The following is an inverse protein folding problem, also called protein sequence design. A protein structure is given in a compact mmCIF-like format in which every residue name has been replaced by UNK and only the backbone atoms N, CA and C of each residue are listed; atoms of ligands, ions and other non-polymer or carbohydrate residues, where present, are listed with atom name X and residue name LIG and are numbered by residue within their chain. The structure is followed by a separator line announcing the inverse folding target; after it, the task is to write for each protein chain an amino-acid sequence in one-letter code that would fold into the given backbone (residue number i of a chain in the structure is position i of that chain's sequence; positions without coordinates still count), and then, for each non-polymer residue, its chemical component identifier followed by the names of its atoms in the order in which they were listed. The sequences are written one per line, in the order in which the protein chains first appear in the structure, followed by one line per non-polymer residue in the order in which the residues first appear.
data_IF_629047725691
#
_entry.id   IF_629047725691
#
_cell.length_a   1.000
_cell.length_b   1.000
_cell.length_c   1.000
_cell.angle_alpha   90.00
_cell.angle_beta   90.00
_cell.angle_gamma   90.00
#
_symmetry.space_group_name_H-M   'P 1'
#
loop_
_entity.id
_entity.type
_entity.pdbx_description
1 polymer ?
#
# COMPACT_ATOMS: atom_id res chain seq x y z
N UNK A 1 12.64 16.07 -8.31
CA UNK A 1 12.75 14.31 -8.01
C UNK A 1 10.60 14.40 -7.55
N UNK A 2 10.05 14.80 -6.63
CA UNK A 2 8.65 14.70 -6.76
C UNK A 2 7.86 14.88 -8.11
N UNK A 3 8.39 16.34 -8.64
CA UNK A 3 7.85 17.12 -9.39
C UNK A 3 8.53 16.35 -10.93
N UNK A 4 9.91 15.72 -11.15
CA UNK A 4 9.71 14.93 -11.73
C UNK A 4 9.69 13.83 -11.95
N UNK A 5 9.20 13.19 -10.90
CA UNK A 5 7.73 11.58 -10.94
C UNK A 5 7.09 11.68 -11.09
N UNK A 6 6.57 12.90 -10.96
CA UNK A 6 4.51 13.69 -11.33
C UNK A 6 4.95 13.50 -12.96
N UNK A 7 5.58 13.96 -13.51
CA UNK A 7 6.36 14.13 -14.71
C UNK A 7 6.45 12.69 -15.52
N UNK A 8 6.89 11.87 -14.57
CA UNK A 8 7.11 10.34 -15.24
C UNK A 8 5.35 9.67 -15.53
N UNK A 9 4.72 10.17 -14.91
CA UNK A 9 3.53 9.73 -14.73
C UNK A 9 3.74 8.65 -13.32
N UNK A 10 4.52 8.40 -12.64
CA UNK A 10 5.12 6.98 -11.71
C UNK A 10 3.98 7.46 -10.36
N UNK A 11 3.55 6.46 -9.70
CA UNK A 11 2.60 5.86 -8.84
C UNK A 11 1.67 6.74 -8.97
N UNK A 12 0.79 6.86 -9.92
CA UNK A 12 -0.39 7.65 -10.56
C UNK A 12 -1.28 6.19 -10.08
N UNK A 13 -2.41 6.88 -9.64
CA UNK A 13 -3.35 6.14 -9.01
C UNK A 13 -3.02 5.10 -7.77
N UNK A 14 -2.28 5.40 -7.31
CA UNK A 14 -2.01 4.57 -5.64
C UNK A 14 -1.96 5.26 -4.52
N UNK A 15 -2.13 4.14 -3.59
CA UNK A 15 -2.46 4.42 -2.15
C UNK A 15 -1.64 3.85 -1.25
N UNK A 16 -1.06 4.63 -0.11
CA UNK A 16 -0.20 3.58 0.91
C UNK A 16 -1.02 3.48 2.21
N UNK A 17 -1.36 2.23 2.89
CA UNK A 17 -1.10 2.13 4.14
C UNK A 17 0.30 2.32 4.79
N UNK A 18 0.09 3.05 5.63
CA UNK A 18 1.45 3.06 6.63
C UNK A 18 1.34 2.51 7.67
N UNK A 19 2.28 1.70 8.31
CA UNK A 19 2.17 0.94 9.65
C UNK A 19 2.99 2.14 10.07
N UNK A 20 2.49 2.78 11.13
CA UNK A 20 3.67 3.67 12.40
C UNK A 20 3.43 3.29 13.86
N UNK A 21 3.11 1.46 13.99
CA UNK A 21 3.02 1.35 15.31
C UNK A 21 4.50 1.02 15.98
N UNK A 22 4.29 0.86 17.12
CA UNK A 22 5.65 0.80 18.08
C UNK A 22 6.44 -0.07 17.72
N UNK A 23 6.70 -0.97 16.91
CA UNK A 23 7.79 -1.83 16.78
C UNK A 23 8.06 -1.08 15.51
N UNK A 24 7.74 -0.56 14.15
CA UNK A 24 8.77 0.09 13.21
C UNK A 24 9.70 1.22 13.85
N UNK A 25 9.93 0.82 15.06
CA UNK A 25 10.74 2.18 15.65
C UNK A 25 11.67 2.15 15.10
N UNK A 26 13.03 3.22 14.57
CA UNK A 26 13.86 3.35 13.94
C UNK A 26 13.54 3.14 12.32
N UNK A 27 14.63 2.94 11.63
CA UNK A 27 14.50 2.80 10.17
C UNK A 27 13.24 2.55 9.56
N UNK A 28 12.55 1.18 9.57
CA UNK A 28 11.10 1.26 9.39
C UNK A 28 10.41 2.14 9.76
N UNK A 29 10.21 2.57 10.57
CA UNK A 29 9.27 3.92 10.73
C UNK A 29 9.98 4.96 9.72
N UNK A 30 11.04 5.62 9.68
CA UNK A 30 11.68 6.67 8.89
C UNK A 30 11.26 5.84 7.22
N UNK A 31 11.26 4.56 6.73
CA UNK A 31 10.99 4.29 5.80
C UNK A 31 9.14 4.39 4.97
N UNK A 32 8.36 3.78 6.18
CA UNK A 32 7.13 3.93 5.78
C UNK A 32 6.38 5.33 6.06
N UNK A 33 7.13 6.32 6.60
CA UNK A 33 6.43 7.24 6.28
C UNK A 33 6.88 8.12 5.28
N UNK A 34 8.21 8.23 5.02
CA UNK A 34 8.89 8.62 3.69
C UNK A 34 8.39 7.98 2.54
N UNK A 35 7.89 6.65 2.54
CA UNK A 35 7.35 6.52 1.08
C UNK A 35 5.54 6.27 1.84
N UNK A 36 5.09 6.45 2.16
CA UNK A 36 4.03 6.79 2.61
C UNK A 36 3.54 8.17 1.84
N UNK A 37 4.09 9.46 2.59
CA UNK A 37 4.34 10.49 1.77
C UNK A 37 4.45 10.78 0.67
N UNK A 38 5.39 10.40 -0.04
CA UNK A 38 5.71 9.94 -1.41
C UNK A 38 4.67 9.41 -2.16
N UNK A 39 4.05 8.41 -1.80
CA UNK A 39 2.36 7.83 -2.67
C UNK A 39 1.55 8.82 -2.72
N UNK A 40 1.43 9.45 -1.45
CA UNK A 40 0.21 10.28 -1.24
C UNK A 40 0.40 11.63 -2.32
N UNK A 41 1.74 12.26 -2.25
CA UNK A 41 2.06 13.26 -2.63
C UNK A 41 2.12 12.98 -4.67
N UNK A 42 2.54 11.52 -4.74
CA UNK A 42 2.59 11.65 -6.50
C UNK A 42 0.92 10.86 -7.07
N UNK A 43 0.11 10.58 -6.44
CA UNK A 43 -1.57 10.00 -6.26
C UNK A 43 -2.03 11.24 -7.01
N UNK A 44 -3.03 11.07 -7.89
CA UNK A 44 -3.81 11.91 -8.77
C UNK A 44 -4.97 12.63 -7.58
N UNK A 45 -5.63 13.24 -8.22
CA UNK A 45 -7.31 13.05 -7.52
C UNK A 45 -8.16 12.54 -7.83
N UNK A 46 -8.87 11.55 -6.83
CA UNK A 46 -9.39 12.09 -5.62
C UNK A 46 -8.49 11.45 -4.65
N UNK A 47 -7.24 11.35 -5.38
CA UNK A 47 -6.38 10.09 -3.86
C UNK A 47 -5.10 10.89 -3.79
N UNK A 48 -5.06 12.18 -3.95
CA UNK A 48 -3.76 12.87 -3.64
C UNK A 48 -3.92 13.51 -2.53
N UNK A 49 -2.62 13.54 -1.73
CA UNK A 49 -2.28 13.94 -0.51
C UNK A 49 -3.23 12.92 0.85
N UNK A 50 -3.32 11.43 0.16
CA UNK A 50 -4.19 10.66 1.16
C UNK A 50 -3.15 9.58 1.90
N UNK A 51 -3.71 8.64 2.69
CA UNK A 51 -3.24 7.91 3.26
C UNK A 51 -3.78 7.14 3.38
N UNK A 52 -3.81 5.27 4.19
CA UNK A 52 -5.02 4.95 4.75
C UNK A 52 -4.24 4.28 6.23
N UNK A 53 -4.95 4.39 7.56
CA UNK A 53 -3.96 3.69 9.05
C UNK A 53 -4.19 2.41 8.66
N UNK A 54 -2.75 1.65 9.49
CA UNK A 54 -2.72 0.04 9.57
C UNK A 54 -3.78 -0.30 10.65
N UNK A 55 -4.44 -0.22 10.81
CA UNK A 55 -5.83 -0.71 11.79
C UNK A 55 -6.97 -1.68 11.49
N UNK A 56 -7.57 -2.66 12.31
CA UNK A 56 -8.36 -3.21 12.26
C UNK A 56 -9.82 -2.26 11.53
N UNK A 57 -9.70 -0.67 11.99
CA UNK A 57 -10.24 0.03 11.54
C UNK A 57 -9.73 0.95 11.21
N UNK A 58 -9.25 0.47 9.72
CA UNK A 58 -8.64 1.79 8.65
C UNK A 58 -9.34 2.94 8.36
N UNK A 59 -8.63 4.49 8.51
CA UNK A 59 -9.00 5.49 8.21
C UNK A 59 -8.55 6.23 6.82
N UNK A 60 -9.33 6.62 6.23
CA UNK A 60 -8.62 7.63 5.06
C UNK A 60 -8.33 8.96 5.63
N UNK A 61 -6.31 9.39 5.76
CA UNK A 61 -6.74 10.59 6.13
C UNK A 61 -5.86 11.49 5.15
N UNK A 62 -6.51 12.85 5.23
CA UNK A 62 -5.83 13.93 4.29
C UNK A 62 -4.38 13.94 4.91
N UNK A 63 -3.40 14.56 4.51
CA UNK A 63 -2.24 14.77 5.20
C UNK A 63 -2.18 15.85 5.50
N UNK A 64 -2.02 16.67 6.83
CA UNK A 64 -1.92 17.97 7.05
C UNK A 64 -0.57 18.70 7.37
N UNK A 65 -0.03 19.76 7.15
CA UNK A 65 1.35 20.56 7.23
C UNK A 65 1.96 21.24 6.00
N UNK A 66 2.36 22.33 6.19
CA UNK A 66 2.75 23.43 5.34
C UNK A 66 3.72 23.12 4.86
N UNK A 67 4.74 22.04 5.43
CA UNK A 67 6.10 21.72 5.19
C UNK A 67 6.10 20.34 5.49
N UNK A 68 7.59 19.35 4.53
CA UNK A 68 8.20 18.34 4.92
C UNK A 68 7.75 17.81 6.94
N UNK A 69 8.47 18.43 7.60
CA UNK A 69 8.02 18.10 8.74
C UNK A 69 7.09 18.18 9.27
N UNK A 70 6.56 19.00 9.30
CA UNK A 70 4.57 19.03 9.78
C UNK A 70 4.00 17.78 9.09
N UNK A 71 4.07 17.23 8.32
CA UNK A 71 3.65 16.66 7.10
C UNK A 71 3.83 15.17 7.61
N UNK A 72 5.19 14.87 7.80
CA UNK A 72 5.67 14.33 8.48
C UNK A 72 5.74 13.49 9.48
N UNK A 73 5.24 14.39 10.89
CA UNK A 73 4.74 14.78 12.33
C UNK A 73 3.24 14.00 11.76
N UNK A 74 2.71 14.97 10.74
CA UNK A 74 0.97 14.39 10.63
C UNK A 74 1.01 13.12 10.54
N UNK A 75 1.95 12.64 9.95
CA UNK A 75 1.79 10.30 9.43
C UNK A 75 2.10 9.87 10.67
N UNK A 76 3.40 10.15 11.09
CA UNK A 76 3.86 9.64 12.73
C UNK A 76 2.99 9.73 13.65
N UNK A 77 1.84 10.48 14.09
CA UNK A 77 1.11 10.77 14.89
C UNK A 77 -0.39 10.30 14.42
N UNK A 78 -0.33 9.74 13.16
CA UNK A 78 -2.05 8.64 12.74
C UNK A 78 -1.92 7.60 13.60
N UNK A 79 -3.39 7.32 13.83
CA UNK A 79 -4.11 5.99 14.87
C UNK A 79 -3.20 4.71 14.10
N UNK A 80 -2.95 3.45 14.84
CA UNK A 80 -2.39 1.79 14.56
C UNK A 80 -3.22 1.21 15.53
N UNK A 81 -3.73 0.10 14.94
CA UNK A 81 -4.16 -0.65 14.95
C UNK A 81 -4.01 -1.93 15.46
N UNK A 82 -2.80 -2.56 15.68
CA UNK A 82 -1.98 -3.72 15.72
C UNK A 82 -1.65 -4.54 14.35
N UNK A 83 -2.94 -4.95 13.55
CA UNK A 83 -3.48 -5.75 12.51
C UNK A 83 -4.16 -4.67 11.37
N UNK A 84 -4.44 -4.99 10.22
CA UNK A 84 -4.94 -4.15 9.25
C UNK A 84 -6.28 -5.09 8.59
N UNK A 85 -7.24 -4.68 8.76
CA UNK A 85 -8.92 -5.05 7.57
C UNK A 85 -8.62 -4.66 6.61
N UNK A 86 -8.09 -5.80 5.54
CA UNK A 86 -8.30 -4.94 4.33
C UNK A 86 -9.39 -5.32 3.54
N UNK A 87 -10.46 -5.77 3.85
CA UNK A 87 -12.01 -5.78 3.61
C UNK A 87 -12.30 -4.27 3.93
N UNK A 88 -12.36 -3.98 5.19
CA UNK A 88 -12.26 -2.23 5.00
C UNK A 88 -11.45 -1.64 4.44
N UNK A 89 -10.54 -1.41 4.48
CA UNK A 89 -9.45 -0.85 3.15
C UNK A 89 -10.13 -0.82 2.40
N UNK A 90 -10.36 -1.87 1.56
CA UNK A 90 -11.12 -2.10 -0.18
C UNK A 90 -12.44 -1.32 -0.23
N UNK A 91 -13.23 -1.69 1.01
CA UNK A 91 -14.53 -0.93 1.25
C UNK A 91 -14.20 0.65 0.86
N UNK A 92 -13.70 1.42 1.84
CA UNK A 92 -13.29 2.41 2.08
C UNK A 92 -12.48 3.46 0.47
N UNK A 93 -11.71 2.21 -0.20
CA UNK A 93 -11.71 2.83 -1.60
C UNK A 93 -12.67 2.66 -2.25
N UNK A 94 -13.58 1.93 -2.60
CA UNK A 94 -14.94 1.42 -3.23
C UNK A 94 -15.78 2.59 -3.24
N UNK A 95 -15.88 3.00 -1.93
CA UNK A 95 -16.66 3.96 -1.42
C UNK A 95 -16.43 5.32 -1.40
N UNK A 96 -14.86 5.86 -1.75
CA UNK A 96 -14.55 7.24 -2.51
C UNK A 96 -15.37 7.26 -4.02
N UNK A 97 -14.93 5.78 -4.54
CA UNK A 97 -14.90 5.68 -5.91
C UNK A 97 -16.64 5.67 -6.33
N UNK A 98 -17.03 5.27 -5.85
CA UNK A 98 -18.47 5.31 -5.69
C UNK A 98 -19.25 6.73 -5.41
N UNK A 99 -19.05 7.40 -4.76
CA UNK A 99 -19.66 8.73 -3.66
C UNK A 99 -18.58 9.52 -4.83
N UNK A 100 -17.90 9.33 -5.56
CA UNK A 100 -16.74 10.62 -6.70
C UNK A 100 -17.36 10.00 -8.13
N UNK A 101 -18.23 8.96 -8.45
CA UNK A 101 -18.65 8.54 -9.77
C UNK A 101 -17.17 8.12 -10.32
N UNK A 102 -15.83 8.01 -9.72
CA UNK A 102 -14.71 8.03 -10.83
C UNK A 102 -15.03 6.93 -11.66
N UNK A 103 -14.66 7.29 -13.02
CA UNK A 103 -14.09 6.29 -13.87
C UNK A 103 -13.07 5.21 -13.78
N UNK A 104 -13.41 3.82 -14.62
CA UNK A 104 -12.18 3.23 -14.10
C UNK A 104 -10.37 3.55 -13.92
N UNK A 105 -10.22 4.59 -14.57
CA UNK A 105 -8.94 4.62 -15.18
C UNK A 105 -8.43 5.61 -14.02
N UNK A 106 -9.73 6.16 -13.85
CA UNK A 106 -9.15 6.87 -11.85
C UNK A 106 -9.22 5.85 -10.41
N UNK A 107 -9.32 4.64 -10.46
CA UNK A 107 -9.21 4.15 -9.47
C UNK A 107 -8.32 3.80 -9.05
N UNK A 108 -7.40 3.54 -7.74
CA UNK A 108 -6.54 3.30 -7.44
C UNK A 108 -6.31 1.82 -7.84
N UNK A 109 -5.12 1.43 -8.38
CA UNK A 109 -4.15 0.29 -9.08
C UNK A 109 -3.54 -0.34 -7.81
N UNK A 110 -3.14 0.32 -7.11
CA UNK A 110 -2.02 -0.76 -6.11
C UNK A 110 -2.02 -0.02 -4.86
N UNK A 111 -2.48 -0.87 -3.76
CA UNK A 111 -2.31 -0.30 -2.33
C UNK A 111 -0.77 -0.59 -1.86
N UNK A 112 0.10 0.01 -1.42
CA UNK A 112 1.15 0.06 -0.68
C UNK A 112 1.34 -0.14 0.93
N UNK A 113 1.67 -1.58 0.69
CA UNK A 113 1.28 -1.59 2.74
C UNK A 113 2.84 -1.57 3.19
N UNK A 114 3.13 -0.51 3.83
CA UNK A 114 4.93 -0.48 4.71
C UNK A 114 4.88 -1.02 5.97
N UNK A 115 5.36 -1.99 6.57
CA UNK A 115 4.75 -2.70 7.55
C UNK A 115 6.10 -3.69 8.29
N UNK A 116 6.54 -4.11 9.37
CA UNK A 116 7.46 -4.77 9.79
C UNK A 116 7.27 -5.82 10.04
N UNK A 117 5.37 -6.26 9.60
CA UNK A 117 5.02 -8.08 9.57
C UNK A 117 5.30 -8.74 8.74
N UNK A 118 4.76 -9.90 8.57
CA UNK A 118 4.52 -10.61 7.53
C UNK A 118 2.88 -10.54 7.13
N UNK A 119 2.73 -10.67 5.82
CA UNK A 119 0.95 -10.24 5.29
C UNK A 119 -0.10 -11.50 5.64
N UNK A 120 -0.22 -12.93 6.04
CA UNK A 120 -0.46 -13.17 6.69
C UNK A 120 -0.72 -12.53 8.46
N UNK A 121 0.18 -12.49 8.98
CA UNK A 121 0.15 -11.77 10.40
C UNK A 121 -0.61 -10.50 10.54
N UNK A 122 -0.44 -9.63 9.65
CA UNK A 122 -1.25 -8.69 9.65
C UNK A 122 -2.78 -8.77 9.15
N UNK A 123 -2.74 -9.40 8.10
CA UNK A 123 -3.95 -9.77 8.02
C UNK A 123 -5.05 -10.76 8.86
N UNK A 124 -4.16 -11.21 9.71
CA UNK A 124 -5.38 -12.31 10.49
C UNK A 124 -6.48 -11.52 11.80
N UNK A 125 -6.91 -10.10 11.48
CA UNK A 125 -7.82 -9.77 12.53
C UNK A 125 -8.90 -9.97 12.65
N UNK A 126 -9.38 -11.35 11.71
CA UNK A 126 -10.86 -11.64 11.78
C UNK A 126 -11.33 -12.45 13.18
N UNK A 127 -11.40 -11.99 14.21
CA UNK A 127 -11.81 -12.27 15.79
C UNK A 127 -13.26 -12.97 15.26
N UNK A 128 -13.92 -12.90 13.78
CA UNK A 128 -15.09 -13.46 13.99
C UNK A 128 -15.20 -14.85 12.87
N UNK A 129 -13.77 -15.24 12.92
CA UNK A 129 -14.07 -16.52 12.34
C UNK A 129 -12.95 -17.39 12.63
N UNK A 130 -13.02 -18.37 13.70
CA UNK A 130 -11.97 -19.55 14.15
C UNK A 130 -11.64 -20.48 12.99
N UNK A 131 -12.24 -20.24 11.88
CA UNK A 131 -11.65 -21.13 10.78
C UNK A 131 -10.61 -19.74 10.04
N UNK A 132 -9.61 -20.53 9.67
CA UNK A 132 -9.03 -20.10 8.91
C UNK A 132 -9.36 -19.59 7.76
N UNK A 133 -10.06 -18.20 7.05
CA UNK A 133 -10.53 -18.04 6.09
C UNK A 133 -9.03 -17.90 5.17
N UNK A 134 -9.04 -18.64 3.86
CA UNK A 134 -7.75 -18.52 3.36
C UNK A 134 -8.02 -16.83 2.64
N UNK A 135 -6.55 -16.20 2.61
CA UNK A 135 -7.15 -14.80 1.76
C UNK A 135 -7.73 -14.96 0.11
N UNK A 136 -7.44 -15.77 -0.22
CA UNK A 136 -8.61 -16.36 -1.43
C UNK A 136 -9.86 -15.77 -1.01
N UNK A 137 -11.01 -16.34 -0.31
CA UNK A 137 -11.90 -16.18 0.20
C UNK A 137 -12.58 -14.53 0.28
N UNK A 138 -11.29 -13.94 1.09
CA UNK A 138 -11.33 -12.64 1.33
C UNK A 138 -11.35 -11.83 0.35
N UNK A 139 -10.67 -12.03 -1.25
CA UNK A 139 -10.02 -11.62 -1.89
C UNK A 139 -11.16 -11.74 -2.98
N UNK A 140 -11.98 -12.74 -3.04
CA UNK A 140 -12.87 -13.20 -3.81
C UNK A 140 -14.14 -12.13 -3.56
N UNK A 141 -14.55 -11.85 -2.25
CA UNK A 141 -15.60 -11.04 -1.28
C UNK A 141 -15.41 -9.45 -2.32
N UNK A 142 -13.87 -9.24 -1.95
CA UNK A 142 -13.47 -7.79 -2.56
C UNK A 142 -13.73 -7.84 -4.08
N UNK A 143 -13.30 -8.96 -4.67
CA UNK A 143 -13.89 -8.74 -6.42
C UNK A 143 -14.91 -8.59 -6.72
N UNK A 144 -16.17 -9.64 -5.69
CA UNK A 144 -17.75 -9.56 -6.10
C UNK A 144 -18.28 -7.75 -5.73
N UNK A 145 -17.65 -7.67 -4.56
CA UNK A 145 -18.18 -6.14 -4.29
C UNK A 145 -18.12 -4.71 -5.07
N UNK A 146 -16.36 -4.78 -5.89
CA UNK A 146 -16.21 -4.00 -7.06
C UNK A 146 -17.16 -4.25 -8.21
N UNK A 147 -17.26 -6.12 -8.55
CA UNK A 147 -18.34 -5.99 -9.90
C UNK A 147 -19.17 -5.33 -9.31
N UNK A 148 -20.20 -5.86 -7.88
CA UNK A 148 -21.32 -5.33 -8.09
C UNK A 148 -21.43 -3.84 -8.47
N UNK A 149 -20.45 -3.34 -8.45
CA UNK A 149 -20.16 -1.25 -8.44
C UNK A 149 -19.57 -0.90 -9.56
N UNK A 150 -19.82 -2.18 -10.85
CA UNK A 150 -19.37 -1.56 -11.89
C UNK A 150 -17.46 -1.26 -11.65
N UNK A 151 -16.71 -1.70 -11.11
CA UNK A 151 -15.16 -2.06 -11.11
C UNK A 151 -14.50 -3.37 -11.10
N UNK A 152 -15.04 -4.35 -11.42
CA UNK A 152 -14.68 -5.57 -11.18
C UNK A 152 -13.42 -5.64 -12.14
N UNK A 153 -12.93 -4.98 -13.23
CA UNK A 153 -12.38 -4.92 -14.10
C UNK A 153 -10.85 -4.34 -13.61
N UNK A 154 -10.87 -3.09 -12.33
CA UNK A 154 -9.95 -2.55 -11.94
C UNK A 154 -9.61 -2.69 -10.60
N UNK A 155 -9.74 -3.75 -9.82
CA UNK A 155 -9.53 -4.39 -8.34
C UNK A 155 -8.24 -4.05 -7.97
N UNK A 156 -7.88 -3.34 -7.34
CA UNK A 156 -6.34 -2.76 -6.80
C UNK A 156 -5.73 -4.17 -6.42
N UNK A 157 -4.32 -4.19 -6.59
CA UNK A 157 -3.63 -5.07 -6.16
C UNK A 157 -3.04 -4.45 -4.98
N UNK A 158 -2.22 -5.27 -4.23
CA UNK A 158 -1.63 -5.03 -2.64
C UNK A 158 -0.29 -5.21 -3.12
N UNK A 159 0.48 -4.35 -2.55
CA UNK A 159 1.82 -4.72 -2.93
C UNK A 159 2.53 -4.13 -1.13
N UNK A 160 2.44 -5.58 -0.43
CA UNK A 160 2.92 -5.80 0.67
C UNK A 160 4.30 -5.57 0.95
N UNK A 161 5.00 -4.99 1.47
CA UNK A 161 5.90 -4.61 1.99
C UNK A 161 6.54 -4.53 3.25
N UNK A 162 7.19 -5.39 3.77
CA UNK A 162 7.99 -6.08 4.65
C UNK A 162 9.63 -5.07 4.82
N UNK A 163 9.53 -4.25 5.52
CA UNK A 163 10.50 -2.96 5.98
C UNK A 163 11.73 -3.38 7.04
N UNK A 164 11.35 -4.64 7.37
CA UNK A 164 12.64 -5.11 8.64
C UNK A 164 13.03 -6.38 7.71
N UNK A 165 14.76 -6.40 7.97
CA UNK A 165 15.49 -7.16 7.51
C UNK A 165 14.78 -8.63 7.59
N UNK A 166 14.66 -9.44 6.60
CA UNK A 166 14.29 -10.39 6.24
C UNK A 166 15.69 -10.55 5.28
N UNK A 167 16.15 -12.10 5.42
CA UNK A 167 16.80 -13.13 4.51
C UNK A 167 16.40 -13.62 3.55
N UNK A 168 15.46 -13.42 2.99
CA UNK A 168 14.53 -13.61 2.09
C UNK A 168 14.04 -12.86 0.57
N UNK A 169 14.26 -13.55 -0.57
CA UNK A 169 13.69 -13.25 -1.53
C UNK A 169 12.91 -12.11 -1.74
N UNK A 170 13.28 -10.81 -2.53
CA UNK A 170 13.08 -9.46 -2.48
C UNK A 170 11.79 -9.18 -2.71
N UNK A 171 11.00 -10.18 -3.81
CA UNK A 171 9.64 -10.55 -4.07
C UNK A 171 9.37 -11.31 -4.85
N UNK A 172 8.44 -11.84 -3.87
CA UNK A 172 7.70 -12.92 -4.19
C UNK A 172 6.14 -12.86 -4.39
N UNK A 173 5.60 -13.20 -5.32
CA UNK A 173 3.88 -13.63 -5.46
C UNK A 173 3.53 -14.87 -4.90
N UNK A 174 3.11 -14.86 -3.34
CA UNK A 174 2.50 -15.94 -2.44
C UNK A 174 1.29 -15.92 -2.53
N UNK A 175 -0.09 -15.14 -3.45
CA UNK A 175 -1.17 -15.11 -2.76
C UNK A 175 -1.90 -14.09 -4.10
N UNK A 176 -3.52 -14.52 -4.22
CA UNK A 176 -3.84 -13.94 -4.99
C UNK A 176 -4.38 -12.33 -5.04
N UNK A 177 -3.89 -11.50 -6.09
CA UNK A 177 -3.85 -10.08 -5.66
C UNK A 177 -3.08 -9.75 -4.82
N UNK A 178 -2.25 -10.24 -4.23
CA UNK A 178 -0.68 -9.72 -3.08
C UNK A 178 0.49 -10.20 -4.07
N UNK A 179 1.26 -8.91 -3.77
CA UNK A 179 2.92 -9.08 -4.18
C UNK A 179 3.15 -8.78 -2.69
N UNK A 180 4.12 -9.73 -2.74
CA UNK A 180 4.80 -9.48 -1.27
C UNK A 180 6.45 -9.26 -1.42
N UNK A 181 6.60 -8.08 -0.62
CA UNK A 181 8.23 -7.46 -1.11
C UNK A 181 8.72 -7.55 0.65
N UNK A 182 10.20 -8.06 0.24
CA UNK A 182 10.97 -8.35 1.62
C UNK A 182 12.03 -7.12 1.46
N UNK A 183 12.29 -6.57 2.15
CA UNK A 183 13.98 -6.32 3.07
C UNK A 183 13.98 -4.71 1.96
N UNK A 184 15.08 -4.02 1.96
CA UNK A 184 15.33 -2.31 1.95
C UNK A 184 16.50 -2.11 0.85
N UNK A 185 16.31 -2.24 -0.37
CA UNK A 185 17.36 -1.69 -1.18
C UNK A 185 18.02 -0.33 -2.37
N UNK A 186 18.55 0.01 -2.17
CA UNK A 186 18.38 1.04 -3.63
C UNK A 186 17.94 0.78 -4.71
N UNK A 187 18.12 -0.46 -5.04
CA UNK A 187 17.43 -1.20 -6.35
C UNK A 187 15.89 -1.22 -5.96
N UNK A 188 15.49 -1.76 -5.24
CA UNK A 188 13.71 -1.85 -4.65
C UNK A 188 13.13 -0.61 -4.83
N UNK A 189 13.60 0.42 -4.28
CA UNK A 189 13.30 2.13 -4.40
C UNK A 189 13.01 2.24 -5.28
N UNK A 190 14.75 2.01 -6.76
CA UNK A 190 15.01 2.44 -7.75
C UNK A 190 13.71 1.70 -8.73
N UNK A 191 13.71 0.46 -8.81
CA UNK A 191 11.93 -0.32 -9.47
C UNK A 191 10.66 0.25 -8.53
N UNK A 192 10.61 0.69 -7.68
CA UNK A 192 9.42 1.14 -7.36
C UNK A 192 9.24 2.57 -7.91
N UNK A 193 10.05 3.28 -7.66
CA UNK A 193 10.06 4.65 -8.51
C UNK A 193 9.91 4.93 -10.31
N UNK A 194 11.11 3.69 -10.96
CA UNK A 194 10.81 3.80 -11.78
C UNK A 194 9.89 2.91 -13.01
N UNK A 195 8.81 2.18 -12.34
CA UNK A 195 7.84 1.19 -13.13
C UNK A 195 6.45 1.80 -12.38
N UNK A 196 6.08 2.80 -11.93
CA UNK A 196 4.71 3.65 -11.35
C UNK A 196 4.47 2.29 -10.24
N UNK A 197 5.44 1.17 -9.20
CA UNK A 197 5.11 0.89 -8.41
C UNK A 197 5.32 -0.48 -8.26
N UNK A 198 5.55 -0.94 -9.60
CA UNK A 198 5.22 -2.47 -9.86
C UNK A 198 6.89 -3.29 -9.94
N UNK A 199 6.36 -4.40 -8.94
CA UNK A 199 7.30 -4.49 -8.30
C UNK A 199 7.80 -6.39 -8.43
N UNK A 200 8.59 -6.25 -9.85
CA UNK A 200 8.09 -7.77 -10.62
C UNK A 200 9.44 -8.64 -10.02
N UNK A 201 9.27 -9.90 -9.68
CA UNK A 201 10.89 -10.57 -9.13
C UNK A 201 11.48 -10.80 -10.61
N UNK A 202 11.16 -10.78 -11.65
CA UNK A 202 12.19 -11.04 -12.92
C UNK A 202 12.60 -9.59 -13.04
N UNK A 203 12.37 -8.49 -13.34
CA UNK A 203 12.64 -7.36 -13.40
C UNK A 203 13.58 -6.77 -12.02
N UNK A 204 13.66 -7.26 -11.16
CA UNK A 204 14.60 -7.40 -9.85
C UNK A 204 16.38 -7.88 -10.26
N UNK A 205 15.64 -9.31 -10.66
CA UNK A 205 17.22 -10.15 -10.59
C UNK A 205 17.56 -9.51 -11.82
N UNK A 206 17.41 -8.75 -13.10
CA UNK A 206 18.05 -8.11 -13.86
C UNK A 206 18.70 -6.95 -13.23
N UNK A 207 18.38 -6.02 -12.59
CA UNK A 207 19.10 -5.13 -11.78
C UNK A 207 19.87 -5.44 -10.80
N UNK A 208 20.01 -6.82 -10.15
CA UNK A 208 21.05 -7.02 -9.69
C UNK A 208 22.29 -7.92 -10.02
N UNK A 209 22.30 -8.24 -11.53
CA UNK A 209 23.20 -8.90 -11.78
C UNK A 209 23.89 -7.36 -12.67
N UNK A 210 23.67 -6.72 -12.45
CA UNK A 210 24.40 -5.21 -13.34
C UNK A 210 25.58 -4.51 -12.35
N UNK A 211 25.30 -4.53 -10.81
CA UNK A 211 25.95 -3.89 -9.93
C UNK A 211 27.09 -5.19 -9.90
#
# INVERSE_FOLDING_TARGET
MVDDMRTKGSLTNCIAISDVSASMTGTPMEVSVALGLLVSELSEEPWKGKLITFSETPQLHLVKGDDLRSKTQFVRDMDWGANTDFQKVFDLILKVAVDGKLKPEEMIKRVFVFSDMEFDEASSSSRYNRRKSSWETNYEVIVSKYKEKGYGGVVPEIVFWNLRDSKSTPVTRSEKGVALVSGFSKNLIKMFLDNDGEIDPMKYNELVVID
#
